data_IF_597922199960
#
_entry.id   IF_597922199960
#
_cell.length_a   1.000
_cell.length_b   1.000
_cell.length_c   1.000
_cell.angle_alpha   90.00
_cell.angle_beta   90.00
_cell.angle_gamma   90.00
#
_symmetry.space_group_name_H-M   'P 1'
#
loop_
_entity.id
_entity.type
_entity.pdbx_description
1 polymer ?
#
# COMPACT_ATOMS: atom_id res chain seq x y z
N UNK A 1 2.52 -4.96 5.46
CA UNK A 1 2.65 -4.67 4.29
C UNK A 1 2.73 -6.09 2.56
N UNK A 2 1.82 -5.80 1.67
CA UNK A 2 2.30 -7.06 1.03
C UNK A 2 1.33 -5.91 -0.56
N UNK A 3 1.55 -4.63 -0.48
CA UNK A 3 0.85 -4.02 -1.85
C UNK A 3 1.55 -4.26 -3.10
N UNK A 4 2.81 -4.29 -2.81
CA UNK A 4 3.73 -5.15 -4.18
C UNK A 4 3.04 -6.08 -4.83
N UNK A 5 2.36 -7.57 -4.40
CA UNK A 5 1.60 -8.30 -4.48
C UNK A 5 1.02 -7.23 -6.39
N UNK A 6 0.56 -6.75 -6.17
CA UNK A 6 -0.58 -6.04 -7.98
C UNK A 6 0.99 -6.12 -8.17
N UNK A 7 1.72 -5.77 -8.26
CA UNK A 7 2.94 -5.26 -9.33
C UNK A 7 3.86 -6.45 -9.69
N UNK A 8 3.53 -7.91 -9.19
CA UNK A 8 4.14 -9.32 -9.54
C UNK A 8 4.59 -9.45 -10.87
N UNK A 9 3.82 -8.83 -12.15
CA UNK A 9 4.38 -9.18 -13.72
C UNK A 9 5.18 -8.43 -13.78
N UNK A 10 5.36 -7.46 -12.91
CA UNK A 10 6.84 -6.37 -13.00
C UNK A 10 8.33 -6.71 -12.30
N UNK A 11 8.08 -7.50 -11.35
CA UNK A 11 9.29 -8.31 -11.18
C UNK A 11 10.25 -8.66 -11.80
N UNK A 12 11.26 -8.79 -11.98
CA UNK A 12 12.56 -9.12 -12.99
C UNK A 12 12.57 -10.57 -12.51
N UNK A 13 12.91 -11.62 -13.44
CA UNK A 13 12.94 -13.43 -12.94
C UNK A 13 13.87 -13.26 -12.66
N UNK A 14 14.79 -12.73 -11.89
CA UNK A 14 15.89 -12.79 -10.78
C UNK A 14 15.44 -12.44 -9.27
N UNK A 15 14.51 -11.81 -9.58
CA UNK A 15 13.84 -11.44 -7.98
C UNK A 15 13.35 -13.04 -7.17
N UNK A 16 13.54 -13.72 -5.92
CA UNK A 16 13.15 -14.50 -5.34
C UNK A 16 11.81 -14.52 -4.80
N UNK A 17 11.02 -13.44 -5.32
CA UNK A 17 9.48 -13.32 -5.34
C UNK A 17 8.79 -13.65 -6.68
N UNK A 18 9.47 -13.78 -7.43
CA UNK A 18 8.97 -13.58 -9.37
C UNK A 18 8.18 -15.35 -8.96
N UNK A 19 7.22 -15.21 -9.76
CA UNK A 19 6.64 -16.65 -9.93
C UNK A 19 5.78 -16.15 -11.36
N UNK A 20 5.90 -16.83 -12.59
CA UNK A 20 5.75 -17.21 -13.79
C UNK A 20 4.18 -16.79 -14.04
N UNK A 21 3.38 -17.59 -13.14
CA UNK A 21 2.20 -17.90 -12.62
C UNK A 21 1.70 -17.00 -11.69
N UNK A 22 1.03 -15.77 -11.86
CA UNK A 22 0.65 -15.23 -10.72
C UNK A 22 -1.23 -14.35 -10.96
N UNK A 23 -1.43 -14.34 -9.62
CA UNK A 23 -2.56 -13.83 -9.91
C UNK A 23 -2.49 -11.58 -10.26
N UNK A 24 -3.68 -11.80 -11.09
CA UNK A 24 -4.09 -10.43 -11.25
C UNK A 24 -4.97 -9.70 -10.13
N UNK A 25 -3.71 -8.78 -9.36
CA UNK A 25 -4.93 -8.09 -8.69
C UNK A 25 -5.60 -6.73 -9.30
N UNK A 26 -6.91 -6.71 -9.23
CA UNK A 26 -7.75 -5.41 -9.13
C UNK A 26 -7.81 -4.61 -8.86
N UNK A 27 -8.03 -4.67 -7.32
CA UNK A 27 -8.12 -3.58 -6.82
C UNK A 27 -7.45 -3.28 -5.19
N UNK A 28 -6.98 -2.81 -4.63
CA UNK A 28 -6.31 -2.81 -3.67
C UNK A 28 -7.08 -1.64 -2.90
N UNK A 29 -7.33 -1.75 -1.76
CA UNK A 29 -8.30 -0.73 -0.53
C UNK A 29 -6.82 -1.53 0.70
N UNK A 30 -6.52 -0.10 1.03
CA UNK A 30 -5.09 0.21 1.55
C UNK A 30 -5.54 0.84 3.09
N UNK A 31 -5.75 0.42 4.01
CA UNK A 31 -5.81 0.84 5.14
C UNK A 31 -4.53 1.19 6.36
N UNK A 32 -4.70 2.59 6.11
CA UNK A 32 -3.35 2.79 7.21
C UNK A 32 -1.59 2.42 6.54
N UNK A 33 -1.38 2.14 5.57
CA UNK A 33 -0.76 1.68 4.69
C UNK A 33 0.37 2.32 4.16
N UNK A 34 1.84 1.59 4.20
CA UNK A 34 3.55 2.24 4.03
C UNK A 34 4.18 1.82 2.68
N UNK A 35 3.23 1.70 1.87
CA UNK A 35 3.29 1.36 0.87
C UNK A 35 4.66 1.30 -0.33
N UNK A 36 5.27 2.70 0.11
CA UNK A 36 6.69 3.11 -0.43
C UNK A 36 7.50 3.06 0.38
N UNK A 37 7.72 1.95 0.62
CA UNK A 37 8.82 1.64 1.40
C UNK A 37 10.20 2.30 1.20
N UNK A 38 10.76 2.60 -0.09
CA UNK A 38 11.99 3.38 -0.33
C UNK A 38 11.64 4.85 0.34
N UNK A 39 10.72 5.63 0.13
CA UNK A 39 10.19 6.97 0.68
C UNK A 39 10.13 6.80 2.35
N UNK A 40 9.49 6.46 2.79
CA UNK A 40 8.49 5.39 3.75
C UNK A 40 9.60 5.16 4.86
N UNK A 41 10.91 5.33 4.41
CA UNK A 41 11.67 4.37 5.30
C UNK A 41 12.37 4.95 6.94
N UNK A 42 12.49 6.16 6.95
CA UNK A 42 12.50 6.76 8.63
C UNK A 42 11.66 7.13 9.03
N UNK A 43 9.74 6.81 8.14
CA UNK A 43 8.86 7.14 8.85
C UNK A 43 8.58 5.75 9.34
N UNK A 44 8.85 4.44 8.93
CA UNK A 44 8.45 2.83 9.49
C UNK A 44 9.70 2.87 10.40
N UNK A 45 10.36 3.28 10.24
CA UNK A 45 11.54 2.88 11.45
C UNK A 45 11.16 3.68 12.92
N UNK A 46 10.47 5.05 12.90
CA UNK A 46 9.90 5.76 14.28
C UNK A 46 8.45 5.23 14.33
N UNK A 47 7.92 5.01 13.40
CA UNK A 47 6.09 4.48 14.17
C UNK A 47 5.95 2.82 14.23
N UNK A 48 6.84 2.20 13.59
CA UNK A 48 6.66 0.94 14.11
C UNK A 48 7.90 0.32 14.50
N UNK A 49 8.67 1.22 15.04
CA UNK A 49 10.24 0.50 15.24
C UNK A 49 10.99 -0.67 14.76
N UNK A 50 10.18 -0.96 13.40
CA UNK A 50 10.74 -1.74 12.10
C UNK A 50 11.99 -1.15 11.23
N UNK A 51 12.87 -2.06 11.45
CA UNK A 51 13.81 -1.17 10.38
C UNK A 51 13.69 -1.81 8.85
N UNK A 52 13.47 -1.33 8.13
CA UNK A 52 12.77 -1.54 6.66
C UNK A 52 13.52 -2.84 5.99
N UNK A 53 14.81 -3.64 6.50
CA UNK A 53 15.64 -4.60 5.66
C UNK A 53 14.59 -5.81 6.33
N UNK A 54 13.72 -5.64 7.77
CA UNK A 54 13.17 -6.86 8.17
C UNK A 54 11.55 -6.97 7.19
N UNK A 55 11.46 -6.16 6.60
CA UNK A 55 10.60 -6.16 5.28
C UNK A 55 11.25 -6.21 3.75
N UNK A 56 11.87 -6.10 3.79
CA UNK A 56 12.99 -5.98 2.05
C UNK A 56 13.99 -6.79 2.32
N UNK A 57 14.10 -7.71 3.46
CA UNK A 57 15.52 -8.28 3.14
C UNK A 57 16.86 -7.51 3.08
N UNK A 58 17.67 -8.09 3.20
CA UNK A 58 18.90 -7.74 3.04
C UNK A 58 19.08 -7.89 1.39
N UNK A 59 20.33 -6.35 1.04
CA UNK A 59 21.07 -6.35 -0.34
C UNK A 59 21.81 -7.91 -0.37
N UNK A 60 22.30 -8.28 -1.30
CA UNK A 60 23.27 -9.16 -1.66
C UNK A 60 23.71 -8.58 -3.49
N UNK A 61 25.07 -8.88 -3.56
CA UNK A 61 25.31 -8.51 -5.18
C UNK A 61 24.21 -9.42 -6.26
N UNK A 62 23.31 -10.13 -6.21
CA UNK A 62 22.66 -10.61 -7.47
C UNK A 62 21.48 -9.71 -7.02
N UNK A 63 20.64 -9.03 -5.96
CA UNK A 63 19.70 -8.20 -5.26
C UNK A 63 20.57 -6.81 -4.82
N UNK A 64 20.89 -5.91 -5.13
CA UNK A 64 21.52 -4.67 -4.33
C UNK A 64 20.59 -3.60 -4.14
N UNK A 65 19.16 -3.78 -4.95
CA UNK A 65 18.28 -2.56 -4.78
C UNK A 65 17.06 -3.92 -4.04
N UNK A 66 17.10 -3.56 -2.63
CA UNK A 66 15.72 -4.12 -2.28
C UNK A 66 14.62 -4.03 -2.42
N UNK A 67 14.29 -2.41 -3.06
CA UNK A 67 13.00 -2.42 -3.07
C UNK A 67 12.55 -2.48 -4.56
N UNK A 68 13.10 -2.54 -5.16
CA UNK A 68 12.94 -2.65 -6.70
C UNK A 68 11.96 -4.21 -6.80
N UNK A 69 11.65 -5.27 -5.48
CA UNK A 69 11.25 -6.12 -5.76
C UNK A 69 9.91 -6.19 -4.81
N UNK A 70 10.00 -5.08 -3.92
CA UNK A 70 9.43 -5.18 -2.37
C UNK A 70 8.60 -4.17 -2.33
N UNK A 71 9.12 -2.69 -2.78
CA UNK A 71 8.18 -1.43 -2.64
C UNK A 71 7.01 -1.61 -3.51
N UNK A 72 5.57 -1.46 -3.56
CA UNK A 72 4.57 -1.19 -3.98
C UNK A 72 4.68 -0.23 -5.30
N UNK A 73 5.37 1.13 -4.48
CA UNK A 73 5.56 2.19 -5.49
C UNK A 73 6.60 1.57 -6.80
N UNK A 74 8.01 0.72 -6.00
CA UNK A 74 8.64 0.89 -7.68
C UNK A 74 8.38 0.03 -8.27
N UNK A 75 6.80 -0.46 -8.60
CA UNK A 75 6.27 -1.48 -9.37
C UNK A 75 5.32 -1.73 -10.11
N UNK A 76 5.31 -0.10 -10.21
CA UNK A 76 3.86 1.07 -10.35
C UNK A 76 5.04 1.04 -12.58
N UNK A 77 4.05 1.59 -13.29
CA UNK A 77 2.07 1.10 -13.53
C UNK A 77 1.52 -0.50 -12.99
N UNK A 78 1.61 -0.79 -12.48
CA UNK A 78 0.61 -2.13 -12.03
C UNK A 78 -0.63 -2.21 -12.84
N UNK A 79 -1.53 -1.35 -12.75
CA UNK A 79 -2.67 -1.87 -13.49
C UNK A 79 -3.62 -1.74 -12.40
N UNK A 80 -3.38 -1.94 -11.03
CA UNK A 80 -4.40 -1.67 -10.31
C UNK A 80 -5.41 -0.57 -9.85
N UNK A 81 -6.85 -0.65 -9.63
CA UNK A 81 -7.16 1.14 -9.18
C UNK A 81 -7.15 0.52 -7.12
N UNK A 82 -6.49 1.40 -6.87
CA UNK A 82 -5.62 1.88 -5.13
C UNK A 82 -6.86 2.70 -4.86
N UNK A 83 -7.17 2.26 -3.63
CA UNK A 83 -7.64 2.93 -2.46
C UNK A 83 -7.11 3.12 -1.46
N UNK A 84 -6.13 4.47 -0.68
CA UNK A 84 -5.72 4.40 0.24
C UNK A 84 -6.05 5.14 1.42
N UNK A 85 -6.40 4.60 2.23
CA UNK A 85 -7.33 5.03 3.47
C UNK A 85 -7.03 5.36 4.68
N UNK A 86 -7.21 6.69 5.07
CA UNK A 86 -5.92 6.64 6.72
C UNK A 86 -7.02 7.92 7.38
N UNK A 87 -6.77 7.71 8.67
CA UNK A 87 -7.10 8.37 9.40
C UNK A 87 -6.57 9.97 9.68
N UNK A 88 -7.59 11.05 9.61
CA UNK A 88 -7.16 12.22 10.00
C UNK A 88 -5.98 12.64 10.78
N UNK A 89 -6.22 11.80 12.04
CA UNK A 89 -5.34 11.53 12.93
C UNK A 89 -4.17 10.25 12.95
N UNK A 90 -3.88 9.61 12.31
CA UNK A 90 -2.89 8.94 12.02
C UNK A 90 -1.10 9.39 12.19
N UNK A 91 -0.35 9.08 12.73
CA UNK A 91 1.06 9.51 13.20
C UNK A 91 1.53 8.38 12.87
N UNK A 92 0.98 6.76 12.48
CA UNK A 92 1.78 5.84 12.07
C UNK A 92 1.87 5.60 10.73
N UNK A 93 0.75 5.73 10.14
CA UNK A 93 0.54 6.24 8.21
C UNK A 93 0.02 7.68 8.12
N UNK A 94 0.57 8.65 8.25
CA UNK A 94 0.14 9.80 7.89
C UNK A 94 -0.94 9.99 6.91
N UNK A 95 -2.10 11.23 7.27
CA UNK A 95 -2.25 11.36 4.92
C UNK A 95 -1.52 11.93 3.92
N UNK A 96 -0.53 12.15 4.84
CA UNK A 96 0.62 12.57 3.62
C UNK A 96 1.12 11.92 2.88
N UNK A 97 1.49 10.49 3.46
CA UNK A 97 1.89 9.26 2.90
C UNK A 97 1.36 8.56 1.85
N UNK A 98 -0.60 8.52 2.64
CA UNK A 98 -1.20 8.26 1.19
C UNK A 98 -1.47 8.89 -0.35
N UNK A 99 -1.52 10.41 0.26
CA UNK A 99 -1.18 11.15 -0.76
C UNK A 99 -0.10 10.88 -1.81
N UNK A 100 1.08 10.94 -1.54
CA UNK A 100 2.20 11.16 -1.57
C UNK A 100 2.53 9.23 -2.78
N UNK A 101 1.92 8.31 -1.85
CA UNK A 101 1.88 7.24 -2.81
C UNK A 101 0.34 7.39 -4.03
N UNK A 102 -0.86 7.81 -3.76
CA UNK A 102 -1.24 8.10 -4.69
C UNK A 102 -1.04 8.85 -6.02
N UNK A 103 0.09 10.23 -5.52
CA UNK A 103 0.32 11.28 -6.33
C UNK A 103 1.62 10.06 -7.74
N UNK A 104 2.23 9.45 -7.03
CA UNK A 104 3.17 8.51 -7.54
C UNK A 104 2.47 7.52 -8.50
N UNK A 105 1.41 7.05 -8.20
CA UNK A 105 0.27 6.31 -8.79
C UNK A 105 0.22 6.46 -10.39
N UNK A 106 -0.97 8.26 -9.96
CA UNK A 106 -1.28 8.07 -10.72
C UNK A 106 -0.69 9.43 -12.60
N UNK A 107 0.97 9.59 -11.86
CA UNK A 107 1.62 10.13 -12.45
C UNK A 107 2.49 8.65 -13.71
N UNK A 108 2.23 7.84 -12.63
CA UNK A 108 2.97 6.38 -13.48
C UNK A 108 1.57 6.07 -14.69
N UNK A 109 0.52 6.04 -14.29
CA UNK A 109 -0.60 6.20 -15.19
C UNK A 109 -1.51 4.79 -14.29
N UNK A 110 -1.53 4.53 -13.35
CA UNK A 110 -2.33 3.83 -12.70
C UNK A 110 -3.52 4.97 -11.90
N UNK A 111 -4.61 4.24 -11.49
CA UNK A 111 -5.59 4.97 -10.70
C UNK A 111 -5.30 4.41 -9.11
N UNK A 112 -5.56 5.58 -8.68
CA UNK A 112 -5.40 5.89 -7.14
C UNK A 112 -6.69 7.05 -6.63
N UNK A 113 -6.98 6.47 -5.45
CA UNK A 113 -8.03 7.90 -4.89
C UNK A 113 -7.39 7.61 -3.11
N UNK A 114 -7.61 8.71 -2.49
CA UNK A 114 -7.16 8.62 -0.97
C UNK A 114 -8.34 9.09 -0.23
N UNK A 115 -8.65 8.40 0.34
CA UNK A 115 -10.25 8.64 1.73
C UNK A 115 -9.47 8.58 3.42
N UNK A 116 -9.28 10.21 3.70
CA UNK A 116 -8.84 10.61 4.93
C UNK A 116 -10.53 10.67 6.02
N UNK A 117 -10.20 9.80 6.88
CA UNK A 117 -11.22 9.08 8.15
C UNK A 117 -11.22 10.66 9.26
N UNK A 118 -12.26 11.33 8.67
CA UNK A 118 -12.13 12.53 10.00
C UNK A 118 -12.29 11.76 11.26
N UNK A 119 -11.18 12.66 12.35
CA UNK A 119 -11.14 12.33 13.29
C UNK A 119 -10.63 10.92 13.97
N UNK A 120 -10.55 10.09 13.10
CA UNK A 120 -9.66 8.59 13.28
C UNK A 120 -8.27 8.72 13.26
N UNK A 121 -7.61 8.07 14.33
CA UNK A 121 -6.48 7.21 14.39
C UNK A 121 -6.15 6.32 13.35
N UNK A 122 -4.91 5.86 13.58
CA UNK A 122 -4.17 4.64 12.85
C UNK A 122 -5.45 3.41 13.37
N UNK A 123 -5.27 3.11 14.48
CA UNK A 123 -6.10 1.61 14.81
C UNK A 123 -7.87 1.78 14.54
N UNK A 124 -8.16 3.02 14.43
CA UNK A 124 -9.78 3.40 14.00
C UNK A 124 -10.29 2.72 12.66
N UNK A 125 -9.08 2.53 11.51
CA UNK A 125 -9.00 1.98 10.10
C UNK A 125 -9.70 0.32 10.29
N UNK A 126 -9.42 -0.15 11.32
CA UNK A 126 -9.53 -1.90 11.55
C UNK A 126 -9.86 -2.54 12.83
N UNK A 127 -10.23 -1.21 13.11
CA UNK A 127 -11.41 -1.49 13.99
C UNK A 127 -12.96 -1.69 13.95
N UNK A 128 -13.45 -2.57 13.30
CA UNK A 128 -14.90 -2.80 12.41
C UNK A 128 -15.83 -2.06 13.48
N UNK A 129 -15.65 -1.99 14.82
CA UNK A 129 -16.37 -0.93 15.79
C UNK A 129 -16.57 0.29 15.72
N UNK A 130 -15.30 0.87 14.93
CA UNK A 130 -15.32 2.14 14.85
C UNK A 130 -16.15 3.21 13.76
N UNK A 131 -16.36 4.23 13.99
CA UNK A 131 -17.02 5.12 12.98
C UNK A 131 -16.69 5.33 12.09
N UNK A 132 -15.40 5.10 11.56
CA UNK A 132 -14.71 4.92 10.41
C UNK A 132 -14.97 4.01 9.72
N UNK A 133 -15.91 2.90 9.80
CA UNK A 133 -16.22 1.64 8.77
C UNK A 133 -17.11 1.71 8.22
N UNK A 134 -18.64 3.43 8.87
CA UNK A 134 -19.09 3.72 8.03
C UNK A 134 -18.40 3.96 6.36
N UNK A 135 -17.34 4.22 6.64
CA UNK A 135 -16.98 5.22 5.44
C UNK A 135 -15.91 3.94 4.35
N UNK A 136 -15.58 3.14 5.51
CA UNK A 136 -14.46 2.00 5.04
C UNK A 136 -15.65 1.27 4.02
N UNK A 137 -16.51 0.44 4.32
CA UNK A 137 -17.32 -0.62 4.05
C UNK A 137 -17.85 -0.35 2.49
N UNK A 138 -18.46 0.70 2.37
CA UNK A 138 -18.32 0.87 1.26
C UNK A 138 -17.67 0.54 0.07
N UNK A 139 -16.52 1.07 0.49
CA UNK A 139 -15.34 1.33 -0.44
C UNK A 139 -14.87 -0.33 -0.84
N UNK A 140 -14.79 -1.04 0.50
CA UNK A 140 -14.60 -2.34 0.04
C UNK A 140 -15.90 -3.28 -0.44
N UNK A 141 -16.92 -3.12 -0.14
CA UNK A 141 -18.37 -3.35 -0.97
C UNK A 141 -17.90 -3.35 -2.22
N UNK A 142 -17.80 -1.93 -2.85
CA UNK A 142 -17.14 -1.40 -4.14
C UNK A 142 -16.27 -2.47 -4.68
N UNK A 143 -15.21 -2.29 -4.26
CA UNK A 143 -13.85 -3.20 -4.78
C UNK A 143 -14.65 -4.53 -4.80
N UNK A 144 -15.66 -5.08 -4.44
CA UNK A 144 -15.61 -6.95 -4.42
C UNK A 144 -17.11 -6.74 -5.26
N UNK A 145 -17.51 -5.59 -5.88
CA UNK A 145 -18.72 -5.42 -7.10
C UNK A 145 -20.16 -5.60 -6.37
N UNK A 146 -19.95 -5.36 -4.75
CA UNK A 146 -20.91 -5.78 -3.88
C UNK A 146 -22.22 -4.22 -3.86
N UNK A 147 -23.51 -4.43 -4.73
CA UNK A 147 -23.96 -3.11 -4.71
C UNK A 147 -24.15 -2.54 -3.30
N UNK A 148 -24.79 -1.35 -3.07
CA UNK A 148 -24.96 -0.42 -1.93
C UNK A 148 -25.97 -1.40 -1.12
N UNK A 149 -26.15 -1.19 0.28
CA UNK A 149 -27.31 -1.53 1.26
C UNK A 149 -27.63 0.06 1.83
#
# INVERSE_FOLDING_TARGET
>A
LVQWIAGRARLPATSPLFQARHLTIRHIVSLGGLADLRHEKALIKSSCDCDVASLTGAPSAARPDVYADTSGAELMPNGSVTVLITGEFDTVSPPRAAHDYAARARAAGDSAEVLILPGASHYDEVAASSPAWRLILPVIRKALGLGPH
#
